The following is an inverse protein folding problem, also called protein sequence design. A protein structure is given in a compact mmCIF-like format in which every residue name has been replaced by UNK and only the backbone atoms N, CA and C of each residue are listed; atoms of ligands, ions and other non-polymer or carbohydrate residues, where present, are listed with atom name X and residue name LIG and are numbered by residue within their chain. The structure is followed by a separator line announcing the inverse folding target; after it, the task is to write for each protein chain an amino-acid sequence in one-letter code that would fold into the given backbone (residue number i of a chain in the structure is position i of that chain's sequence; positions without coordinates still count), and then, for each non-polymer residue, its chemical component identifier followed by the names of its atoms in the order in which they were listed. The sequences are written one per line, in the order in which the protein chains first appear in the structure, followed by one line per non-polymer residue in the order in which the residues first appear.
data_IF_710493645172
#
_entry.id   IF_710493645172
#
_cell.length_a   1.000
_cell.length_b   1.000
_cell.length_c   1.000
_cell.angle_alpha   90.00
_cell.angle_beta   90.00
_cell.angle_gamma   90.00
#
_symmetry.space_group_name_H-M   'P 1'
#
loop_
_entity.id
_entity.type
_entity.pdbx_description
1 polymer ?
#
# COMPACT_ATOMS: atom_id res chain seq x y z
N UNK A 1 14.56 37.95 -47.99
CA UNK A 1 15.44 36.96 -47.42
C UNK A 1 15.14 37.52 -45.75
N UNK A 2 15.18 36.54 -45.02
CA UNK A 2 15.10 36.70 -43.52
C UNK A 2 13.60 35.96 -43.79
N UNK A 3 13.54 34.24 -43.45
CA UNK A 3 13.85 33.07 -42.58
C UNK A 3 12.35 33.56 -41.45
N UNK A 4 11.98 32.32 -41.38
CA UNK A 4 11.11 31.48 -41.05
C UNK A 4 11.69 31.72 -39.58
N UNK A 5 11.17 31.74 -37.99
CA UNK A 5 11.85 31.79 -37.25
C UNK A 5 10.62 30.71 -36.44
N UNK A 6 10.51 29.57 -37.13
CA UNK A 6 9.71 28.67 -35.96
C UNK A 6 10.27 28.23 -34.90
N UNK A 7 9.39 29.00 -33.65
CA UNK A 7 10.03 29.12 -32.36
C UNK A 7 9.43 27.55 -31.75
N UNK A 8 10.45 26.33 -31.76
CA UNK A 8 10.13 25.30 -31.51
C UNK A 8 9.12 25.24 -30.23
N UNK A 9 7.85 24.52 -30.02
CA UNK A 9 7.21 24.54 -28.76
C UNK A 9 7.76 23.35 -27.56
N UNK A 10 8.37 24.02 -26.51
CA UNK A 10 9.31 23.19 -25.68
C UNK A 10 7.91 21.73 -25.49
N UNK A 11 9.17 20.85 -25.70
CA UNK A 11 9.26 19.67 -25.49
C UNK A 11 7.99 19.20 -24.23
N UNK A 12 6.67 18.77 -25.03
CA UNK A 12 5.66 18.36 -24.79
C UNK A 12 6.34 16.78 -24.16
N UNK A 13 6.55 16.81 -23.12
CA UNK A 13 7.16 15.14 -22.41
C UNK A 13 5.91 14.36 -22.75
N UNK A 14 5.49 13.30 -23.37
CA UNK A 14 4.34 12.61 -24.12
C UNK A 14 3.25 12.08 -22.72
N UNK A 15 2.47 12.22 -22.25
CA UNK A 15 1.50 11.81 -21.45
C UNK A 15 1.62 10.47 -20.73
N UNK A 16 2.51 10.38 -20.16
CA UNK A 16 2.63 8.14 -19.78
C UNK A 16 1.33 7.84 -19.87
N UNK A 17 0.92 7.21 -20.82
CA UNK A 17 -0.01 6.47 -21.13
C UNK A 17 -0.41 4.97 -20.44
N UNK A 18 -1.48 5.14 -19.52
CA UNK A 18 -1.62 3.77 -18.90
C UNK A 18 -1.57 2.20 -19.87
N UNK A 19 -0.42 1.58 -19.79
CA UNK A 19 -0.55 0.32 -20.57
C UNK A 19 -1.49 -0.50 -19.61
N UNK A 20 -1.57 -1.71 -20.74
CA UNK A 20 -1.64 -3.11 -20.15
C UNK A 20 -1.37 -3.35 -19.07
N UNK A 21 0.35 -3.47 -19.36
CA UNK A 21 1.39 -3.69 -18.17
C UNK A 21 1.24 -3.39 -16.35
N UNK A 22 1.35 -1.89 -17.09
CA UNK A 22 0.73 -1.15 -15.62
C UNK A 22 -0.60 -1.24 -14.97
N UNK A 23 -1.74 -1.38 -15.96
CA UNK A 23 -2.37 -2.04 -15.21
C UNK A 23 -2.59 -3.45 -14.20
N UNK A 24 -2.11 -4.27 -14.80
CA UNK A 24 -1.32 -5.94 -14.54
C UNK A 24 -0.68 -5.13 -12.98
N UNK A 25 0.33 -4.41 -13.08
CA UNK A 25 0.88 -4.14 -11.85
C UNK A 25 0.32 -3.54 -10.98
N UNK A 26 -0.83 -2.80 -11.42
CA UNK A 26 -1.32 -1.92 -10.47
C UNK A 26 -2.58 -2.41 -9.76
N UNK A 27 -3.25 -3.65 -10.44
CA UNK A 27 -4.11 -5.23 -10.30
C UNK A 27 -3.31 -5.51 -9.00
N UNK A 28 -2.09 -6.29 -9.38
CA UNK A 28 -1.29 -6.60 -8.32
C UNK A 28 -1.39 -6.12 -6.86
N UNK A 29 -0.47 -4.88 -7.29
CA UNK A 29 -0.62 -3.54 -6.03
C UNK A 29 -1.94 -3.28 -5.38
N UNK A 30 -3.34 -3.13 -5.99
CA UNK A 30 -3.91 -2.76 -5.29
C UNK A 30 -4.57 -4.57 -4.59
N UNK A 31 -4.60 -5.84 -5.05
CA UNK A 31 -4.93 -6.59 -4.83
C UNK A 31 -4.10 -7.11 -3.29
N UNK A 32 -2.70 -7.02 -3.27
CA UNK A 32 -2.21 -6.70 -1.98
C UNK A 32 -2.34 -5.89 -0.92
N UNK A 33 -2.60 -4.77 -1.23
CA UNK A 33 -3.47 -4.26 -0.08
C UNK A 33 -4.57 -4.70 0.45
N UNK A 34 -5.40 -5.13 -0.33
CA UNK A 34 -6.94 -6.28 0.12
C UNK A 34 -6.78 -7.39 0.81
N UNK A 35 -5.98 -8.19 0.50
CA UNK A 35 -5.60 -9.67 0.94
C UNK A 35 -5.15 -8.87 2.44
N UNK A 36 -4.06 -7.91 2.25
CA UNK A 36 -3.47 -7.84 3.87
C UNK A 36 -4.21 -7.02 4.95
N UNK A 37 -5.47 -6.09 4.41
CA UNK A 37 -6.49 -5.69 5.18
C UNK A 37 -7.06 -6.59 5.95
N UNK A 38 -7.23 -7.37 5.00
CA UNK A 38 -8.11 -8.71 5.18
C UNK A 38 -7.43 -9.50 6.75
N UNK A 39 -6.31 -9.90 5.90
CA UNK A 39 -5.28 -10.63 7.12
C UNK A 39 -5.61 -9.78 8.58
N UNK A 40 -5.61 -8.74 8.15
CA UNK A 40 -5.68 -8.04 9.77
C UNK A 40 -6.82 -7.80 10.68
N UNK A 41 -8.10 -8.39 9.82
CA UNK A 41 -9.31 -8.02 9.85
C UNK A 41 -9.80 -6.66 9.61
N UNK A 42 -9.53 -5.85 8.81
CA UNK A 42 -9.84 -4.65 8.33
C UNK A 42 -10.56 -5.12 6.97
N UNK A 43 -11.86 -3.94 7.37
CA UNK A 43 -12.49 -4.21 6.42
C UNK A 43 -12.43 -3.61 4.75
N UNK A 44 -12.59 -4.21 3.44
CA UNK A 44 -12.12 -3.58 2.52
C UNK A 44 -13.06 -3.50 1.69
N UNK A 45 -13.51 -1.90 0.92
CA UNK A 45 -15.00 -1.91 0.57
C UNK A 45 -15.35 -1.50 -0.77
N UNK A 46 -13.98 -1.04 -1.60
CA UNK A 46 -14.20 -0.90 -2.67
C UNK A 46 -12.96 -1.08 -3.43
N UNK A 47 -12.49 -1.76 -4.74
CA UNK A 47 -11.48 -1.55 -5.61
C UNK A 47 -11.35 -1.05 -6.66
N UNK A 48 -10.75 -0.64 -7.59
CA UNK A 48 -10.87 0.10 -8.71
C UNK A 48 -9.46 0.23 -9.38
N UNK A 49 -9.53 0.38 -10.35
CA UNK A 49 -8.30 0.36 -11.54
C UNK A 49 -8.74 1.19 -12.73
N UNK A 50 -8.01 1.99 -13.67
CA UNK A 50 -8.18 2.91 -14.36
C UNK A 50 -8.68 1.75 -15.63
N UNK A 51 -9.09 2.15 -16.87
CA UNK A 51 -8.83 1.58 -17.92
C UNK A 51 -7.33 1.86 -18.81
N UNK A 52 -6.87 1.09 -19.51
CA UNK A 52 -6.06 0.90 -20.44
C UNK A 52 -5.81 1.99 -21.25
N UNK A 53 -4.64 2.71 -21.83
CA UNK A 53 -5.12 3.59 -22.18
C UNK A 53 -5.34 4.99 -21.93
N UNK A 54 -5.59 4.71 -20.55
CA UNK A 54 -6.14 6.03 -19.87
C UNK A 54 -4.95 6.97 -19.28
N UNK A 55 -4.96 8.64 -19.56
CA UNK A 55 -4.24 9.63 -19.22
C UNK A 55 -4.52 10.28 -17.94
N UNK A 56 -5.62 10.12 -17.87
CA UNK A 56 -6.82 10.79 -16.16
C UNK A 56 -7.75 9.94 -16.37
N UNK A 57 -7.57 9.93 -14.38
CA UNK A 57 -8.85 8.76 -14.47
C UNK A 57 -9.19 8.84 -12.90
N UNK A 58 -10.67 9.14 -12.48
CA UNK A 58 -11.25 9.53 -11.20
C UNK A 58 -12.47 8.72 -10.96
N UNK A 59 -12.17 8.37 -9.81
CA UNK A 59 -13.85 7.74 -9.36
C UNK A 59 -14.44 8.42 -8.32
N UNK A 60 -16.27 9.23 -8.81
CA UNK A 60 -17.17 9.60 -8.47
C UNK A 60 -16.61 10.69 -7.34
N UNK A 61 -15.72 11.38 -6.77
CA UNK A 61 -15.71 12.40 -6.00
C UNK A 61 -14.30 12.60 -5.74
N UNK A 62 -13.07 11.67 -5.76
CA UNK A 62 -11.67 11.92 -5.63
C UNK A 62 -11.06 12.11 -7.10
N UNK A 63 -10.38 13.06 -6.98
CA UNK A 63 -9.15 13.86 -7.99
C UNK A 63 -7.97 12.85 -7.39
N UNK A 64 -7.99 11.51 -7.09
CA UNK A 64 -6.19 11.40 -6.75
C UNK A 64 -5.62 11.14 -8.47
N UNK A 65 -4.42 11.60 -8.67
CA UNK A 65 -3.83 10.31 -9.90
C UNK A 65 -3.75 9.20 -9.63
N UNK A 66 -3.30 8.39 -10.01
CA UNK A 66 -3.02 6.82 -10.30
C UNK A 66 -3.94 6.25 -10.22
N UNK A 67 -4.45 5.86 -11.40
CA UNK A 67 -4.56 4.24 -11.87
C UNK A 67 -5.22 3.16 -11.13
N UNK A 68 -4.83 2.68 -9.57
CA UNK A 68 -5.70 1.97 -9.16
C UNK A 68 -6.04 2.94 -7.87
N UNK A 69 -6.70 1.81 -6.80
CA UNK A 69 -7.68 2.29 -5.45
C UNK A 69 -8.01 0.91 -4.68
N UNK A 70 -7.95 0.86 -3.48
CA UNK A 70 -8.21 0.04 -2.81
C UNK A 70 -8.82 1.12 -1.36
N UNK A 71 -9.86 0.58 -1.15
CA UNK A 71 -10.71 1.24 0.19
C UNK A 71 -11.23 0.43 1.18
N UNK A 72 -10.29 0.61 2.23
CA UNK A 72 -10.77 0.38 3.54
C UNK A 72 -11.22 0.84 4.45
N UNK A 73 -11.60 0.06 5.56
CA UNK A 73 -12.31 0.68 7.29
C UNK A 73 -11.40 1.76 7.27
N UNK A 74 -11.80 2.65 7.90
CA UNK A 74 -11.04 4.19 8.59
C UNK A 74 -9.91 3.73 9.78
N UNK A 75 -9.29 4.46 9.80
CA UNK A 75 -8.06 4.39 10.66
C UNK A 75 -7.30 5.35 11.34
N UNK A 76 -7.71 5.88 12.69
CA UNK A 76 -7.26 6.64 13.27
C UNK A 76 -5.94 7.01 13.50
N UNK A 77 -4.85 6.26 13.19
CA UNK A 77 -3.34 6.53 13.23
C UNK A 77 -3.03 7.64 11.97
N UNK A 78 -3.90 7.43 11.09
CA UNK A 78 -3.53 8.10 10.13
C UNK A 78 -3.87 9.71 10.37
N UNK A 79 -4.63 10.38 11.43
CA UNK A 79 -4.96 11.67 11.65
C UNK A 79 -3.85 11.91 12.56
N UNK A 80 -3.03 11.39 12.73
CA UNK A 80 -1.49 11.50 13.75
C UNK A 80 -0.36 12.05 12.69
N UNK A 81 -0.43 12.17 11.50
CA UNK A 81 0.34 11.57 10.64
C UNK A 81 0.10 13.06 10.05
N UNK A 82 1.84 14.07 9.50
CA UNK A 82 1.18 15.55 8.69
C UNK A 82 2.34 14.90 7.49
N UNK A 83 1.91 15.46 6.23
CA UNK A 83 2.78 15.17 5.19
C UNK A 83 3.83 16.91 5.52
N UNK A 84 5.23 16.44 5.07
CA UNK A 84 6.27 17.12 5.22
C UNK A 84 7.15 16.78 3.96
N UNK A 85 6.93 17.94 2.93
CA UNK A 85 7.46 18.00 1.84
C UNK A 85 9.05 18.58 1.61
N UNK A 86 9.20 19.07 2.77
CA UNK A 86 10.75 19.72 2.92
C UNK A 86 12.01 18.43 3.54
N UNK A 87 11.62 17.49 3.82
CA UNK A 87 12.52 16.36 4.19
C UNK A 87 12.46 14.98 2.95
N UNK A 88 13.82 15.50 2.04
CA UNK A 88 14.37 14.02 0.99
C UNK A 88 13.11 13.28 0.07
N UNK A 89 12.17 14.14 -0.65
CA UNK A 89 11.45 13.68 -1.72
C UNK A 89 10.27 13.87 -0.75
N UNK A 90 9.94 13.83 0.28
CA UNK A 90 8.59 13.96 1.65
C UNK A 90 8.75 12.95 2.47
N UNK A 91 8.13 13.45 3.76
CA UNK A 91 7.90 12.22 4.30
C UNK A 91 6.60 12.64 5.32
N UNK A 92 6.20 11.60 6.07
CA UNK A 92 5.11 11.69 7.21
C UNK A 92 6.07 12.25 8.86
N UNK A 93 5.46 13.21 9.23
CA UNK A 93 5.93 13.56 10.25
C UNK A 93 4.89 13.12 11.48
N UNK A 94 5.01 12.21 12.38
CA UNK A 94 4.38 11.99 13.34
C UNK A 94 4.13 12.67 14.89
N UNK A 95 2.72 13.06 14.74
CA UNK A 95 2.55 14.56 16.36
C UNK A 95 2.40 12.91 17.76
N UNK A 96 3.05 12.56 18.14
CA UNK A 96 3.69 11.30 18.87
C UNK A 96 3.34 11.59 20.34
N UNK A 97 2.83 13.01 20.52
CA UNK A 97 2.46 13.35 21.74
C UNK A 97 0.59 13.22 21.69
N UNK A 98 0.06 13.84 20.48
CA UNK A 98 -1.36 13.42 20.51
C UNK A 98 -1.61 12.23 20.49
N UNK A 99 -0.74 10.78 19.73
CA UNK A 99 -1.14 9.48 19.67
C UNK A 99 -0.72 9.35 20.69
N UNK A 100 0.22 9.41 22.10
CA UNK A 100 0.67 8.89 22.90
C UNK A 100 -0.71 9.51 24.23
N UNK A 101 -1.51 10.61 24.00
CA UNK A 101 -2.08 11.35 24.21
C UNK A 101 -3.70 10.48 24.36
N UNK A 102 -3.74 10.21 23.39
CA UNK A 102 -5.17 9.51 22.84
C UNK A 102 -5.10 7.58 23.34
N UNK A 103 -3.83 7.29 23.08
CA UNK A 103 -3.45 5.81 23.32
C UNK A 103 -3.46 5.89 25.16
N UNK A 104 -3.44 7.09 26.03
CA UNK A 104 -3.60 6.98 27.28
C UNK A 104 -4.71 6.86 27.89
N UNK A 105 -5.46 7.22 27.23
CA UNK A 105 -7.60 7.38 27.90
C UNK A 105 -7.70 6.16 27.18
N UNK A 106 -7.17 5.02 26.56
CA UNK A 106 -7.54 3.71 25.87
C UNK A 106 -7.37 2.99 27.06
N UNK A 107 -8.15 1.72 27.48
CA UNK A 107 -7.53 0.17 28.78
C UNK A 107 -6.62 -0.05 27.62
N UNK A 108 -5.83 -0.96 28.44
CA UNK A 108 -4.81 -1.66 28.10
C UNK A 108 -4.58 -2.87 26.69
N UNK A 109 -6.08 -3.62 27.15
CA UNK A 109 -6.72 -4.46 25.80
C UNK A 109 -6.50 -3.23 24.63
N UNK A 110 -7.24 -2.45 24.71
CA UNK A 110 -7.62 -1.56 23.55
C UNK A 110 -6.71 -1.18 23.22
N UNK A 111 -5.51 -0.84 23.75
CA UNK A 111 -4.44 0.14 23.33
C UNK A 111 -3.12 -1.75 22.60
N UNK A 112 -3.71 -2.96 22.53
CA UNK A 112 -3.07 -4.11 22.33
C UNK A 112 -3.39 -4.12 20.99
N UNK A 113 -5.25 -3.90 20.81
CA UNK A 113 -5.75 -3.84 19.70
C UNK A 113 -5.25 -2.75 18.81
N UNK A 114 -5.67 -1.72 19.22
CA UNK A 114 -5.51 -0.26 17.95
C UNK A 114 -4.16 -0.75 17.69
N UNK A 115 -3.11 -1.22 18.44
CA UNK A 115 -1.29 -1.44 18.02
C UNK A 115 -1.53 -2.68 17.13
N UNK A 116 -2.29 -3.76 17.04
CA UNK A 116 -2.61 -4.56 15.85
C UNK A 116 -2.90 -4.17 14.93
N UNK A 117 -4.05 -3.36 14.75
CA UNK A 117 -4.73 -2.78 13.87
C UNK A 117 -3.52 -1.54 12.99
N UNK A 118 -2.95 -1.15 13.93
CA UNK A 118 -1.97 -0.18 12.92
C UNK A 118 -0.59 -0.41 12.24
N UNK A 119 -0.43 -1.99 12.97
CA UNK A 119 0.52 -2.90 12.19
C UNK A 119 -0.37 -3.37 11.31
N UNK A 120 -1.53 -3.85 10.98
CA UNK A 120 -1.92 -4.35 9.88
C UNK A 120 -2.11 -3.10 8.66
N UNK A 121 -2.01 -2.17 9.31
CA UNK A 121 -2.55 -1.14 8.22
C UNK A 121 -0.93 -0.68 7.29
N UNK A 122 0.25 -0.71 8.13
CA UNK A 122 1.44 -1.00 7.61
C UNK A 122 1.49 -1.99 6.85
N UNK A 123 1.43 -3.63 7.55
CA UNK A 123 1.59 -4.29 6.13
C UNK A 123 1.05 -4.19 5.11
N UNK A 124 -0.42 -3.49 5.07
CA UNK A 124 -1.29 -3.33 3.41
C UNK A 124 -0.65 -2.71 3.11
N UNK A 125 -0.31 -1.15 3.39
CA UNK A 125 0.45 -0.23 2.72
C UNK A 125 2.08 -1.49 2.27
N UNK A 126 2.27 -1.41 2.73
CA UNK A 126 3.77 -2.44 2.36
C UNK A 126 3.62 -3.29 1.40
N UNK A 127 2.56 -4.20 1.39
CA UNK A 127 2.06 -5.19 0.61
C UNK A 127 2.22 -5.17 -1.33
N UNK A 128 1.36 -3.20 -1.24
CA UNK A 128 1.35 -3.27 -2.35
C UNK A 128 2.67 -3.09 -3.49
N UNK A 129 3.92 -2.21 -2.66
CA UNK A 129 5.34 -2.11 -3.05
C UNK A 129 5.74 -3.26 -3.61
N UNK A 130 5.94 -4.21 -2.30
CA UNK A 130 6.59 -5.71 -2.00
C UNK A 130 5.98 -6.35 -3.36
N UNK A 131 4.46 -6.87 -3.38
CA UNK A 131 4.05 -7.13 -4.31
C UNK A 131 4.29 -7.32 -5.95
N UNK A 132 4.93 -5.46 -6.10
CA UNK A 132 5.64 -4.60 -7.53
C UNK A 132 6.71 -5.71 -7.72
N UNK A 133 7.74 -5.78 -6.70
CA UNK A 133 8.89 -5.93 -6.43
C UNK A 133 8.88 -7.95 -6.75
N UNK A 134 8.05 -8.45 -6.30
CA UNK A 134 7.79 -9.92 -6.56
C UNK A 134 7.63 -10.06 -8.08
N UNK A 135 6.93 -9.28 -8.74
CA UNK A 135 6.01 -9.31 -9.95
C UNK A 135 7.22 -9.18 -10.79
N UNK A 136 8.29 -8.17 -10.44
CA UNK A 136 9.21 -7.61 -11.56
C UNK A 136 10.32 -8.84 -11.50
N UNK A 137 10.94 -9.23 -10.62
CA UNK A 137 11.80 -10.04 -10.20
C UNK A 137 11.62 -11.48 -10.69
N UNK A 138 10.16 -12.22 -10.69
CA UNK A 138 9.78 -12.95 -11.64
C UNK A 138 9.84 -13.14 -12.90
N UNK A 139 9.80 -11.76 -13.60
CA UNK A 139 10.23 -11.67 -14.64
C UNK A 139 11.84 -11.26 -15.61
N UNK A 140 12.65 -11.13 -14.40
CA UNK A 140 14.01 -11.54 -14.93
C UNK A 140 14.83 -13.04 -14.68
N UNK A 141 14.02 -13.43 -14.18
CA UNK A 141 14.65 -14.94 -13.83
C UNK A 141 15.92 -15.34 -12.46
N UNK A 142 15.90 -14.45 -12.21
CA UNK A 142 17.16 -14.42 -11.18
C UNK A 142 16.83 -14.86 -9.61
N UNK A 143 17.53 -15.90 -8.65
CA UNK A 143 16.98 -16.19 -7.65
C UNK A 143 17.19 -14.60 -6.53
N UNK A 144 16.20 -14.59 -5.96
CA UNK A 144 15.64 -13.55 -5.23
C UNK A 144 16.63 -12.66 -4.31
N UNK A 145 17.54 -11.90 -4.42
CA UNK A 145 17.99 -11.25 -3.55
C UNK A 145 17.16 -10.71 -2.95
N UNK A 146 17.67 -10.05 -1.60
CA UNK A 146 16.84 -9.07 -0.60
C UNK A 146 16.62 -7.97 -1.31
N UNK A 147 15.42 -7.45 -1.14
CA UNK A 147 15.29 -6.20 -2.16
C UNK A 147 15.53 -4.84 -1.32
N UNK A 148 17.23 -4.43 -2.05
CA UNK A 148 17.15 -3.22 -1.58
C UNK A 148 16.53 -2.22 -1.60
N UNK A 149 16.39 -1.41 0.01
CA UNK A 149 14.80 -0.52 -0.22
C UNK A 149 15.06 0.37 -0.20
N UNK A 150 16.46 0.83 -0.74
CA UNK A 150 17.02 2.34 -1.27
C UNK A 150 17.30 2.07 -2.58
N UNK A 151 16.63 1.77 -3.69
CA UNK A 151 16.80 1.78 -5.04
C UNK A 151 15.16 1.86 -5.88
N UNK A 152 13.98 2.65 -5.00
CA UNK A 152 12.69 2.38 -5.86
C UNK A 152 11.87 3.54 -6.31
N UNK A 153 13.14 3.85 -7.13
CA UNK A 153 12.88 5.26 -7.68
C UNK A 153 11.57 4.83 -9.05
N UNK A 154 11.51 3.35 -9.25
CA UNK A 154 10.63 3.54 -10.69
C UNK A 154 8.98 3.14 -9.71
N UNK A 155 8.59 2.75 -8.60
CA UNK A 155 7.34 2.84 -7.81
C UNK A 155 6.93 3.65 -7.47
N UNK A 156 7.19 4.64 -7.69
CA UNK A 156 6.29 6.35 -7.11
C UNK A 156 5.84 6.53 -8.67
N UNK A 157 5.92 5.92 -9.20
CA UNK A 157 4.65 5.43 -10.88
C UNK A 157 3.35 5.15 -10.56
N UNK A 158 3.30 4.30 -9.42
CA UNK A 158 2.07 3.49 -9.51
C UNK A 158 1.51 3.80 -8.24
N UNK A 159 1.88 4.12 -7.22
CA UNK A 159 1.16 4.41 -6.18
C UNK A 159 1.31 6.02 -5.26
N UNK A 160 0.96 7.23 -5.64
CA UNK A 160 1.38 8.05 -4.89
C UNK A 160 -0.59 8.66 -4.63
N UNK A 161 -1.10 8.22 -3.87
CA UNK A 161 -2.34 8.96 -3.09
C UNK A 161 -2.20 10.12 -2.73
N UNK A 162 -4.02 10.77 -3.24
CA UNK A 162 -4.30 11.97 -2.89
C UNK A 162 -5.82 11.85 -2.06
N UNK A 163 -6.05 11.48 -0.62
CA UNK A 163 -7.32 11.61 -0.32
C UNK A 163 -7.98 12.60 0.01
N UNK A 164 -9.28 13.13 -0.67
CA UNK A 164 -10.15 14.01 0.01
C UNK A 164 -10.18 14.24 1.74
N UNK A 165 -9.70 15.84 1.70
CA UNK A 165 -9.76 16.39 3.04
C UNK A 165 -8.43 16.84 3.20
N UNK A 166 -8.04 16.99 2.10
CA UNK A 166 -6.33 18.08 2.60
C UNK A 166 -5.58 17.38 2.49
N UNK A 167 -4.38 17.09 1.10
CA UNK A 167 -2.84 17.12 0.73
C UNK A 167 -2.56 15.72 1.90
N UNK A 168 -3.08 14.67 1.50
CA UNK A 168 -1.90 13.45 1.73
C UNK A 168 -1.29 13.40 0.29
N UNK A 169 -0.01 13.77 0.20
CA UNK A 169 0.94 13.66 -0.69
C UNK A 169 1.84 12.25 -0.01
N UNK A 170 2.50 11.21 -1.24
CA UNK A 170 3.20 10.12 -0.32
C UNK A 170 2.82 8.98 -0.60
N UNK A 171 3.92 8.23 -1.15
CA UNK A 171 3.84 6.86 -1.77
C UNK A 171 3.10 5.79 -0.49
N UNK A 172 3.03 4.71 -0.69
CA UNK A 172 2.52 3.77 0.74
C UNK A 172 3.92 3.65 1.62
N UNK A 173 4.93 3.92 1.03
CA UNK A 173 6.19 3.69 2.11
C UNK A 173 6.48 4.29 2.77
N UNK A 174 6.04 5.95 2.68
CA UNK A 174 5.72 6.85 3.53
C UNK A 174 5.25 6.93 4.49
N UNK A 175 3.69 6.39 4.44
CA UNK A 175 2.90 6.54 5.01
C UNK A 175 2.87 5.48 6.33
N UNK A 176 3.75 3.97 5.44
CA UNK A 176 4.02 2.91 6.78
C UNK A 176 4.81 2.85 7.38
N UNK A 177 5.67 4.09 7.12
CA UNK A 177 7.79 4.37 7.99
C UNK A 177 7.03 5.54 9.05
N UNK A 178 6.00 6.27 8.60
CA UNK A 178 5.17 7.22 9.61
C UNK A 178 4.51 6.83 10.57
N UNK A 179 3.54 5.53 10.15
CA UNK A 179 2.98 4.98 10.86
C UNK A 179 3.54 3.90 11.97
N UNK A 180 4.48 3.63 11.69
CA UNK A 180 5.76 2.56 12.26
C UNK A 180 6.28 3.23 13.95
N UNK A 181 6.18 4.56 13.32
CA UNK A 181 6.80 5.87 14.13
C UNK A 181 5.93 5.71 15.43
N UNK A 182 4.31 5.47 15.40
CA UNK A 182 3.70 5.65 16.31
C UNK A 182 3.39 4.99 17.38
N UNK A 183 4.10 3.44 17.08
CA UNK A 183 4.45 1.94 17.55
C UNK A 183 5.65 2.34 19.02
N UNK A 184 5.09 1.72 19.90
CA UNK A 184 6.51 1.27 21.14
C UNK A 184 7.14 0.39 20.99
N UNK A 185 7.62 -0.52 20.15
CA UNK A 185 8.85 -1.17 19.54
C UNK A 185 9.82 -0.24 18.76
N UNK A 186 10.94 -0.51 18.80
CA UNK A 186 11.94 -0.19 17.83
C UNK A 186 11.72 -1.53 16.98
N UNK A 187 12.34 -1.38 15.60
CA UNK A 187 12.07 -2.18 14.36
C UNK A 187 10.60 -2.69 14.11
N UNK A 188 9.56 -2.07 14.39
CA UNK A 188 8.25 -2.13 13.97
C UNK A 188 8.30 -2.33 12.18
N UNK A 189 8.64 -1.06 11.99
CA UNK A 189 9.13 -1.11 9.84
C UNK A 189 9.56 -2.26 9.54
N UNK A 190 10.89 -2.66 10.01
CA UNK A 190 11.76 -3.41 9.10
C UNK A 190 11.32 -4.95 9.51
N UNK A 191 10.28 -5.35 10.44
CA UNK A 191 9.95 -6.48 11.24
C UNK A 191 8.67 -6.50 10.19
N UNK A 192 7.69 -5.18 9.92
CA UNK A 192 6.64 -5.59 9.37
C UNK A 192 6.93 -5.57 7.59
N UNK A 193 8.06 -4.77 7.30
CA UNK A 193 8.46 -5.74 5.94
C UNK A 193 8.48 -6.62 5.62
N UNK A 194 9.31 -7.26 6.40
CA UNK A 194 10.08 -8.56 6.81
C UNK A 194 8.91 -9.84 6.65
N UNK A 195 7.74 -9.81 7.70
CA UNK A 195 6.85 -10.18 7.65
C UNK A 195 5.67 -10.17 6.65
N UNK A 196 5.63 -8.52 5.83
CA UNK A 196 4.94 -9.07 4.44
C UNK A 196 5.08 -9.55 3.40
N UNK A 197 6.77 -9.10 3.28
CA UNK A 197 7.56 -10.28 2.16
C UNK A 197 7.10 -11.72 2.50
N UNK A 198 7.79 -12.40 3.47
CA UNK A 198 7.62 -13.58 4.11
C UNK A 198 5.81 -13.94 3.97
N UNK A 199 5.25 -13.13 3.76
CA UNK A 199 3.10 -13.52 3.85
C UNK A 199 3.02 -13.68 3.16
N UNK A 200 3.40 -12.50 2.05
CA UNK A 200 3.40 -12.54 0.16
C UNK A 200 3.75 -13.70 -0.18
N UNK A 201 5.03 -14.27 -0.21
CA UNK A 201 5.76 -15.37 -0.75
C UNK A 201 4.73 -16.82 -0.28
N UNK A 202 4.26 -16.99 0.59
CA UNK A 202 3.39 -18.26 0.67
C UNK A 202 2.68 -18.22 -0.62
N UNK A 203 2.51 -20.02 -1.15
CA UNK A 203 1.72 -19.95 -2.36
C UNK A 203 0.11 -19.99 -2.32
N UNK A 204 -0.14 -19.91 -0.95
CA UNK A 204 -1.55 -19.71 -0.79
C UNK A 204 -2.17 -18.25 -0.87
N UNK A 205 -1.28 -17.29 -0.06
CA UNK A 205 -1.56 -16.17 -0.56
C UNK A 205 -1.07 -15.51 -1.42
N UNK A 206 -0.41 -15.90 -2.13
CA UNK A 206 -0.13 -14.89 -3.35
C UNK A 206 -1.10 -15.35 -4.30
N UNK A 207 -1.12 -16.64 -4.41
CA UNK A 207 -2.95 -17.23 -5.25
C UNK A 207 -3.63 -16.09 -4.97
N UNK A 208 -3.96 -15.90 -3.55
CA UNK A 208 -5.04 -15.18 -3.70
C UNK A 208 -5.01 -13.82 -4.39
N UNK A 209 -4.17 -13.05 -3.82
CA UNK A 209 -3.75 -11.86 -4.56
C UNK A 209 -3.56 -12.22 -5.82
N UNK A 210 -3.31 -13.35 -6.82
CA UNK A 210 -3.10 -12.99 -8.40
C UNK A 210 -4.48 -13.28 -8.50
N UNK A 211 -5.52 -14.03 -8.43
CA UNK A 211 -6.50 -14.02 -8.11
C UNK A 211 -7.75 -12.63 -8.14
N UNK A 212 -7.36 -12.89 -7.20
CA UNK A 212 -8.40 -10.72 -7.03
C UNK A 212 -7.57 -10.10 -7.99
N UNK A 213 -6.19 -9.47 -8.30
CA UNK A 213 -5.88 -8.94 -9.23
C UNK A 213 -6.42 -9.48 -10.71
N UNK A 214 -6.59 -10.55 -10.94
CA UNK A 214 -6.81 -11.30 -12.57
C UNK A 214 -8.66 -10.56 -12.53
N UNK A 215 -9.22 -10.31 -11.18
CA UNK A 215 -10.93 -10.21 -11.02
C UNK A 215 -10.87 -9.10 -11.30
N UNK A 216 -9.87 -8.00 -10.23
CA UNK A 216 -10.26 -6.38 -10.49
C UNK A 216 -9.54 -5.96 -11.98
N UNK A 217 -8.67 -6.66 -12.94
CA UNK A 217 -7.98 -6.17 -14.18
C UNK A 217 -9.67 -6.51 -15.17
N UNK A 218 -10.60 -7.80 -15.02
CA UNK A 218 -11.11 -8.02 -15.66
C UNK A 218 -12.43 -6.74 -15.49
N UNK A 219 -12.70 -6.34 -14.58
CA UNK A 219 -14.04 -5.40 -14.24
C UNK A 219 -13.77 -4.46 -14.12
N UNK A 220 -12.69 -3.92 -13.74
CA UNK A 220 -11.93 -2.52 -13.64
C UNK A 220 -12.70 -1.46 -12.55
N UNK A 221 -13.85 -2.62 -11.34
CA UNK A 221 -14.44 -1.83 -10.52
C UNK A 221 -15.12 -3.05 -9.62
N UNK A 222 -14.86 -3.21 -8.32
CA UNK A 222 -15.12 -3.94 -7.14
C UNK A 222 -15.87 -4.04 -6.19
N UNK A 223 -17.24 -3.89 -6.37
CA UNK A 223 -17.40 -3.22 -4.69
C UNK A 223 -17.88 -4.12 -3.34
N UNK A 224 -17.82 -5.45 -4.38
CA UNK A 224 -17.94 -6.88 -3.21
C UNK A 224 -17.43 -7.89 -3.51
N UNK A 225 -16.84 -8.27 -2.24
CA UNK A 225 -15.94 -9.42 -2.24
C UNK A 225 -16.43 -10.77 -1.71
N UNK A 226 -17.59 -11.33 -2.12
CA UNK A 226 -17.75 -12.44 -1.42
C UNK A 226 -16.55 -13.74 -1.78
N UNK A 227 -16.09 -14.32 -0.48
CA UNK A 227 -15.01 -15.10 -1.01
C UNK A 227 -14.34 -15.07 -1.40
N UNK A 228 -13.58 -13.43 -1.85
CA UNK A 228 -12.65 -13.16 -2.29
C UNK A 228 -10.99 -13.01 -1.36
N UNK A 229 -11.24 -12.70 -0.54
CA UNK A 229 -10.27 -12.16 0.26
C UNK A 229 -10.41 -13.26 1.98
N UNK A 230 -9.02 -13.18 2.50
CA UNK A 230 -8.99 -14.45 3.36
C UNK A 230 -9.71 -14.19 4.51
N UNK A 231 -9.99 -14.71 5.27
CA UNK A 231 -10.56 -15.21 6.85
C UNK A 231 -9.54 -14.03 7.82
N UNK A 232 -9.88 -13.51 8.35
CA UNK A 232 -9.17 -12.35 9.47
C UNK A 232 -8.14 -12.99 10.35
N UNK A 233 -6.82 -13.40 9.94
CA UNK A 233 -5.95 -14.25 11.08
C UNK A 233 -5.87 -13.75 12.57
N UNK A 234 -6.06 -14.47 13.18
CA UNK A 234 -6.37 -14.11 14.86
C UNK A 234 -4.72 -13.35 15.36
N UNK A 235 -4.66 -12.05 15.89
CA UNK A 235 -3.78 -12.42 17.04
C UNK A 235 -2.72 -11.18 15.40
N UNK A 236 -2.58 -11.30 14.44
CA UNK A 236 -1.61 -10.98 12.96
C UNK A 236 -1.90 -9.26 12.64
N UNK A 237 -0.86 -8.41 12.46
CA UNK A 237 0.41 -9.03 12.65
C UNK A 237 0.57 -8.73 13.87
N UNK A 238 1.42 -10.19 14.15
CA UNK A 238 2.40 -9.37 15.74
C UNK A 238 3.59 -8.86 15.74
N UNK A 239 3.24 -8.28 16.95
CA UNK A 239 4.59 -7.02 17.35
C UNK A 239 5.69 -7.73 17.40
N UNK A 240 6.94 -7.26 17.02
CA UNK A 240 8.67 -7.64 17.14
C UNK A 240 8.49 -8.39 18.55
N UNK A 241 7.91 -8.25 19.45
CA UNK A 241 8.28 -8.18 20.77
C UNK A 241 7.60 -9.58 20.94
N UNK A 242 6.93 -10.22 20.11
CA UNK A 242 5.37 -11.09 20.72
C UNK A 242 6.44 -11.99 20.92
N UNK A 243 6.32 -13.07 21.44
CA UNK A 243 7.41 -14.42 22.19
C UNK A 243 7.22 -15.45 20.71
N UNK A 244 7.64 -15.77 19.67
CA UNK A 244 7.16 -16.99 18.80
C UNK A 244 6.62 -17.94 19.55
N UNK A 245 5.04 -18.06 19.84
CA UNK A 245 4.09 -18.77 19.73
C UNK A 245 4.20 -19.42 18.67
N UNK A 246 4.54 -20.55 17.98
CA UNK A 246 3.88 -21.06 16.71
C UNK A 246 3.18 -20.50 16.17
N UNK A 247 2.82 -19.71 15.47
CA UNK A 247 1.78 -19.41 14.38
C UNK A 247 1.90 -20.33 13.47
N UNK A 248 1.83 -21.62 13.90
CA UNK A 248 0.65 -22.79 13.01
C UNK A 248 -0.29 -22.56 12.75
N UNK A 249 -0.76 -21.38 11.64
CA UNK A 249 -1.71 -20.79 11.32
C UNK A 249 -2.23 -21.85 10.37
N UNK A 250 -3.75 -22.49 10.78
CA UNK A 250 -4.64 -24.02 9.84
C UNK A 250 -4.05 -24.11 8.04
N UNK A 251 -3.47 -25.03 7.84
CA UNK A 251 -3.64 -25.12 6.66
C UNK A 251 -5.17 -26.17 6.91
N UNK A 252 -6.19 -25.82 5.93
CA UNK A 252 -7.25 -26.07 5.16
C UNK A 252 -7.08 -25.81 4.00
#
# INVERSE_FOLDING_TARGET
MAADDDTARPDVTPALTFTKAMRRATCVHEAAHAVFYALGGVSVYRMAVAPEGCTDWSIESWKGDLCGWCEASEFFGLDYLSWCPDEYGGAYRPSLNAWRSLQSQIPLSGRHESNRITRAHICALLAGPIAGGILDNAVDGDEFEAVDYDDFEAVDYIGGYVLAGGLRRGNDIAIAEGLATLLYSRNEYDHLATLTLATLRRPDVWAMVLRLAGKLERLGDIVEFPGLLPEAVPHWPPSPRAKRRNFALVAV
#
